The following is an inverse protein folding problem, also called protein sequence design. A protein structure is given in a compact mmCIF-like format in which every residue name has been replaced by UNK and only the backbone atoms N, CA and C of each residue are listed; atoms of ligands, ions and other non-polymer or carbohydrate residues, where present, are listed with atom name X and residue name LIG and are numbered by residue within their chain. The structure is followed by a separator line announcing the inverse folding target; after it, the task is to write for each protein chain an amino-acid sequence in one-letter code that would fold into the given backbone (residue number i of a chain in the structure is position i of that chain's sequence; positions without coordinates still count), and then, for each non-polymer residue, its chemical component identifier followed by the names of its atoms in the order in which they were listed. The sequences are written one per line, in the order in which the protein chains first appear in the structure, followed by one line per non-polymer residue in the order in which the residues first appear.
data_IF_185153808734
#
_entry.id   IF_185153808734
#
_cell.length_a   1.000
_cell.length_b   1.000
_cell.length_c   1.000
_cell.angle_alpha   90.00
_cell.angle_beta   90.00
_cell.angle_gamma   90.00
#
_symmetry.space_group_name_H-M   'P 1'
#
loop_
_entity.id
_entity.type
_entity.pdbx_description
1 polymer ?
#
# COMPACT_ATOMS: atom_id res chain seq x y z
N UNK A 1 -65.42 12.37 23.70
CA UNK A 1 -64.53 12.06 22.50
C UNK A 1 -63.20 12.33 22.37
N UNK A 2 -63.11 13.76 22.56
CA UNK A 2 -62.15 14.40 22.47
C UNK A 2 -60.98 14.13 23.27
N UNK A 3 -60.72 13.45 24.53
CA UNK A 3 -59.55 13.09 25.13
C UNK A 3 -58.96 11.69 24.20
N UNK A 4 -59.49 10.74 23.36
CA UNK A 4 -58.89 9.55 22.65
C UNK A 4 -58.09 10.23 21.69
N UNK A 5 -58.72 11.53 21.02
CA UNK A 5 -58.12 12.07 19.81
C UNK A 5 -56.61 12.42 20.16
N UNK A 6 -56.75 13.41 21.47
CA UNK A 6 -55.46 13.95 22.16
C UNK A 6 -54.50 12.38 22.49
N UNK A 7 -54.72 11.66 22.86
CA UNK A 7 -53.85 10.76 23.40
C UNK A 7 -53.50 10.14 21.69
N UNK A 8 -54.29 9.73 20.96
CA UNK A 8 -53.83 9.36 19.28
C UNK A 8 -52.83 10.28 18.31
N UNK A 9 -52.83 11.41 18.86
CA UNK A 9 -52.19 12.14 18.48
C UNK A 9 -50.61 12.29 18.79
N UNK A 10 -51.10 11.77 20.80
CA UNK A 10 -49.40 12.01 21.48
C UNK A 10 -48.66 10.64 20.64
N UNK A 11 -49.04 9.48 20.83
CA UNK A 11 -49.09 8.05 19.80
C UNK A 11 -48.64 8.41 18.33
N UNK A 12 -49.28 9.05 17.72
CA UNK A 12 -48.34 9.48 16.17
C UNK A 12 -47.37 10.09 16.11
N UNK A 13 -47.39 11.04 17.36
CA UNK A 13 -45.47 11.93 17.54
C UNK A 13 -44.38 11.11 17.61
N UNK A 14 -44.86 9.71 18.36
CA UNK A 14 -44.13 9.22 19.36
C UNK A 14 -43.38 8.29 18.58
N UNK A 15 -44.41 7.47 17.40
CA UNK A 15 -43.56 6.52 16.02
C UNK A 15 -42.93 7.16 15.05
N UNK A 16 -42.46 8.72 15.05
CA UNK A 16 -41.84 9.47 14.07
C UNK A 16 -40.39 9.56 14.47
N UNK A 17 -39.79 9.73 15.82
CA UNK A 17 -38.39 9.52 15.79
C UNK A 17 -37.59 8.11 15.68
N UNK A 18 -37.97 7.22 15.65
CA UNK A 18 -37.73 6.10 15.78
C UNK A 18 -36.45 5.55 14.28
N UNK A 19 -36.90 6.84 13.40
CA UNK A 19 -36.17 6.53 12.12
C UNK A 19 -35.11 7.19 11.80
N UNK A 20 -34.01 7.20 13.04
CA UNK A 20 -32.89 7.52 12.87
C UNK A 20 -32.09 6.40 11.21
N UNK A 21 -32.24 6.23 10.42
CA UNK A 21 -31.76 5.41 9.48
C UNK A 21 -29.98 5.44 9.54
N UNK A 22 -29.45 4.58 10.08
CA UNK A 22 -28.08 4.35 9.99
C UNK A 22 -27.82 4.12 8.74
N UNK A 23 -27.10 5.55 8.92
CA UNK A 23 -26.15 5.86 7.56
C UNK A 23 -24.90 5.02 7.47
N UNK A 24 -24.95 3.94 6.26
CA UNK A 24 -24.39 3.18 6.12
C UNK A 24 -23.09 3.83 5.04
N UNK A 25 -21.43 4.07 5.89
CA UNK A 25 -21.10 4.68 4.87
C UNK A 25 -20.30 3.45 3.86
N UNK A 26 -20.68 4.34 2.56
CA UNK A 26 -19.92 2.88 1.53
C UNK A 26 -18.35 2.62 1.60
N UNK A 27 -18.13 1.62 2.45
CA UNK A 27 -16.15 1.54 2.54
C UNK A 27 -15.91 1.40 0.55
N UNK A 28 -15.21 2.74 0.79
CA UNK A 28 -14.28 2.73 -0.42
C UNK A 28 -13.26 1.13 -0.59
N UNK A 29 -13.37 0.35 -1.47
CA UNK A 29 -12.28 -0.91 -1.80
C UNK A 29 -11.33 0.10 -2.28
N UNK A 30 -10.07 -0.40 -2.05
CA UNK A 30 -8.72 0.05 -2.56
C UNK A 30 -8.40 -0.45 -3.89
N UNK A 31 -8.46 -0.18 -4.98
CA UNK A 31 -8.10 -0.42 -6.48
C UNK A 31 -6.77 -0.58 -7.24
N UNK A 32 -6.42 -0.93 -8.21
CA UNK A 32 -5.12 -0.88 -8.39
C UNK A 32 -5.42 -0.96 -10.05
N UNK A 33 -4.40 0.16 -10.65
CA UNK A 33 -4.07 0.78 -11.85
C UNK A 33 -2.73 0.21 -12.38
N UNK A 34 -3.11 0.19 -13.51
CA UNK A 34 -1.81 0.70 -14.49
C UNK A 34 -1.55 1.00 -15.69
N UNK A 35 -1.23 1.95 -15.78
CA UNK A 35 -0.77 2.33 -17.38
C UNK A 35 -2.39 3.37 -17.21
N UNK A 36 -2.68 3.81 -16.43
CA UNK A 36 -4.08 4.47 -16.40
C UNK A 36 -5.47 3.75 -16.10
N UNK A 37 -5.32 2.24 -16.67
CA UNK A 37 -6.47 0.90 -16.55
C UNK A 37 -6.79 -0.08 -15.46
N UNK A 38 -7.72 0.10 -14.90
CA UNK A 38 -7.58 -0.92 -13.80
C UNK A 38 -7.95 -2.42 -13.73
N UNK A 39 -6.79 -3.03 -13.21
CA UNK A 39 -5.99 -3.89 -12.99
C UNK A 39 -7.64 -4.66 -11.96
N UNK A 40 -8.11 -6.07 -12.85
CA UNK A 40 -8.97 -6.72 -11.96
C UNK A 40 -8.06 -7.30 -10.99
N UNK A 41 -8.19 -7.21 -9.59
CA UNK A 41 -7.38 -8.30 -8.70
C UNK A 41 -8.86 -9.14 -8.30
N UNK A 42 -8.16 -10.46 -7.25
CA UNK A 42 -8.80 -11.24 -6.29
C UNK A 42 -8.42 -10.23 -4.70
N UNK A 43 -7.85 -9.63 -4.70
CA UNK A 43 -7.57 -8.94 -3.41
C UNK A 43 -6.79 -6.89 -3.85
N UNK A 44 -8.17 -6.42 -2.84
CA UNK A 44 -7.56 -5.02 -3.31
C UNK A 44 -5.88 -4.97 -2.56
N UNK A 45 -5.18 -3.73 -2.59
CA UNK A 45 -4.13 -3.58 -1.82
C UNK A 45 -4.51 -3.34 -0.54
N UNK A 46 -3.62 -3.48 0.14
CA UNK A 46 -3.45 -3.30 2.15
C UNK A 46 -2.52 -2.39 3.04
N UNK A 47 -2.83 -1.97 3.87
CA UNK A 47 -1.69 -1.14 4.70
C UNK A 47 -1.79 -2.22 5.99
N UNK A 48 -0.23 -2.45 6.13
CA UNK A 48 -0.25 -2.90 7.15
C UNK A 48 1.43 -2.40 8.23
N UNK A 49 1.13 -2.08 9.11
CA UNK A 49 2.08 -1.36 9.97
C UNK A 49 2.89 -0.22 9.04
N UNK A 50 1.82 0.30 8.54
CA UNK A 50 2.93 1.33 7.56
C UNK A 50 3.52 1.22 6.17
N UNK A 51 3.09 -0.08 5.92
CA UNK A 51 3.87 -0.65 4.29
C UNK A 51 2.21 -0.70 3.65
N UNK A 52 2.53 -0.38 2.51
CA UNK A 52 1.86 -0.80 1.34
C UNK A 52 1.84 -2.08 0.84
N UNK A 53 0.63 -3.17 0.59
CA UNK A 53 1.06 -4.16 -0.04
C UNK A 53 0.18 -4.55 -0.82
N UNK A 54 0.81 -5.21 -2.09
CA UNK A 54 -0.25 -5.37 -3.38
C UNK A 54 0.00 -6.75 -3.75
N UNK A 55 -0.64 -7.31 -4.40
CA UNK A 55 -1.15 -8.64 -4.85
C UNK A 55 0.28 -8.80 -6.26
N UNK A 56 1.07 -9.44 -5.93
CA UNK A 56 2.03 -9.41 -7.25
C UNK A 56 1.81 -10.04 -8.13
N UNK A 57 0.84 -11.25 -8.20
CA UNK A 57 0.74 -11.93 -9.62
C UNK A 57 -0.42 -10.83 -10.33
N UNK A 58 -1.14 -10.00 -10.36
CA UNK A 58 -1.95 -8.85 -10.59
C UNK A 58 -1.10 -8.09 -11.45
N UNK A 59 0.14 -7.55 -10.78
CA UNK A 59 0.75 -6.74 -11.07
C UNK A 59 1.39 -6.89 -12.38
N UNK A 60 2.21 -8.28 -12.03
CA UNK A 60 3.02 -8.64 -13.32
C UNK A 60 2.40 -9.13 -14.07
N UNK A 61 1.22 -9.75 -14.01
CA UNK A 61 0.33 -10.21 -15.68
C UNK A 61 -0.22 -9.15 -15.98
N UNK A 62 -0.51 -8.03 -15.23
CA UNK A 62 -1.00 -6.66 -16.07
C UNK A 62 0.45 -6.30 -17.00
N UNK A 63 1.76 -6.32 -16.45
CA UNK A 63 2.67 -5.77 -17.17
C UNK A 63 3.13 -7.16 -18.15
N UNK A 64 2.37 -8.12 -18.41
CA UNK A 64 2.66 -9.36 -19.49
C UNK A 64 3.88 -9.81 -19.25
N UNK A 65 3.94 -10.31 -17.74
CA UNK A 65 4.85 -11.04 -17.27
C UNK A 65 4.23 -12.52 -17.11
N UNK A 66 4.91 -13.87 -17.05
CA UNK A 66 4.44 -15.34 -16.02
C UNK A 66 4.96 -15.06 -15.01
N UNK A 67 3.75 -15.21 -14.24
CA UNK A 67 3.99 -15.76 -12.84
C UNK A 67 3.88 -17.18 -12.34
N UNK A 68 4.72 -17.84 -12.25
CA UNK A 68 4.51 -19.45 -11.28
C UNK A 68 4.47 -19.21 -10.02
N UNK A 69 3.85 -20.39 -9.01
CA UNK A 69 3.81 -20.42 -7.68
C UNK A 69 4.34 -21.97 -7.90
N UNK A 70 5.65 -22.46 -6.68
CA UNK A 70 5.72 -23.37 -6.21
C UNK A 70 5.00 -23.54 -4.95
N UNK A 71 4.03 -24.67 -4.73
CA UNK A 71 3.64 -24.59 -2.87
C UNK A 71 4.14 -25.06 -2.24
N UNK A 72 5.32 -26.28 -2.70
CA UNK A 72 6.21 -27.08 -1.85
C UNK A 72 7.08 -25.95 -1.26
N UNK A 73 7.95 -24.92 -1.75
CA UNK A 73 8.89 -24.17 -1.79
C UNK A 73 8.51 -23.09 -1.26
N UNK A 74 6.87 -22.76 -0.88
CA UNK A 74 6.14 -21.26 -1.04
C UNK A 74 7.24 -20.35 -2.19
N UNK A 75 7.37 -20.25 -3.26
CA UNK A 75 8.04 -19.49 -4.05
C UNK A 75 7.12 -18.80 -5.06
N UNK A 76 7.05 -17.96 -5.19
CA UNK A 76 6.82 -16.85 -6.47
C UNK A 76 7.93 -16.96 -7.84
N UNK A 77 7.94 -17.32 -8.71
CA UNK A 77 8.87 -16.69 -9.36
C UNK A 77 7.99 -16.11 -10.83
N UNK A 78 8.21 -15.31 -10.89
CA UNK A 78 8.12 -13.86 -12.30
C UNK A 78 8.75 -13.56 -13.06
N UNK A 79 8.74 -13.89 -14.26
CA UNK A 79 9.54 -13.37 -15.41
C UNK A 79 8.85 -13.29 -16.50
N UNK A 80 9.48 -12.32 -17.54
CA UNK A 80 9.22 -12.33 -19.13
C UNK A 80 10.18 -12.08 -20.36
N UNK A 81 11.05 -13.39 -19.86
CA UNK A 81 12.17 -13.80 -20.76
C UNK A 81 13.34 -13.33 -20.80
N UNK A 82 13.16 -11.99 -20.14
CA UNK A 82 14.38 -10.84 -20.14
C UNK A 82 14.95 -10.38 -18.59
N UNK A 83 13.96 -10.34 -17.61
CA UNK A 83 14.04 -10.18 -16.34
C UNK A 83 13.48 -11.21 -15.57
N UNK A 84 13.79 -11.57 -14.24
CA UNK A 84 13.20 -12.90 -13.67
C UNK A 84 13.60 -12.43 -12.11
N UNK A 85 12.19 -12.36 -11.03
CA UNK A 85 12.17 -11.94 -9.56
C UNK A 85 11.60 -13.70 -9.03
N UNK A 86 12.55 -14.07 -8.00
CA UNK A 86 12.08 -15.09 -7.29
C UNK A 86 11.74 -14.90 -6.08
N UNK A 87 10.75 -14.95 -4.95
CA UNK A 87 10.65 -14.28 -3.87
C UNK A 87 9.69 -15.26 -3.29
N UNK A 88 10.56 -15.84 -2.27
CA UNK A 88 9.90 -16.82 -0.89
C UNK A 88 9.24 -16.00 -0.04
N UNK A 89 7.96 -16.97 0.78
CA UNK A 89 7.01 -16.28 1.24
C UNK A 89 7.86 -16.07 2.67
N UNK A 90 7.59 -15.36 3.75
CA UNK A 90 8.26 -14.67 5.11
C UNK A 90 9.66 -14.65 5.25
N UNK A 91 10.21 -14.25 3.83
CA UNK A 91 11.08 -14.08 3.68
C UNK A 91 12.09 -12.51 3.85
N UNK A 92 12.65 -12.02 3.87
CA UNK A 92 13.06 -10.12 3.51
C UNK A 92 14.01 -10.49 2.28
N UNK A 93 14.43 -11.37 1.78
CA UNK A 93 15.53 -11.40 0.71
C UNK A 93 14.93 -12.31 -0.92
N UNK A 94 15.36 -11.86 -1.98
CA UNK A 94 14.58 -11.97 -3.01
C UNK A 94 15.81 -12.38 -3.88
N UNK A 95 15.53 -12.85 -4.85
CA UNK A 95 16.44 -12.91 -5.97
C UNK A 95 15.83 -12.41 -7.27
N UNK A 96 16.34 -11.15 -7.84
CA UNK A 96 16.28 -10.37 -8.72
C UNK A 96 17.71 -10.46 -10.01
N UNK A 97 16.95 -11.31 -10.83
CA UNK A 97 18.33 -11.39 -12.24
C UNK A 97 19.66 -12.20 -11.62
N UNK A 98 19.01 -12.62 -10.68
CA UNK A 98 20.33 -13.38 -10.14
C UNK A 98 20.57 -13.12 -8.74
N UNK A 99 20.65 -11.87 -8.81
CA UNK A 99 21.27 -11.52 -7.35
C UNK A 99 20.54 -10.85 -6.14
N UNK A 100 20.53 -10.94 -4.91
CA UNK A 100 19.75 -11.19 -3.84
C UNK A 100 20.02 -9.99 -3.52
N UNK A 101 18.39 -9.52 -3.54
CA UNK A 101 17.69 -7.95 -3.07
C UNK A 101 17.29 -8.14 -1.78
N UNK A 102 17.21 -7.27 -1.51
CA UNK A 102 16.42 -7.08 0.07
C UNK A 102 15.05 -6.31 0.32
N UNK A 103 13.42 -6.86 0.72
CA UNK A 103 12.51 -6.53 0.66
C UNK A 103 12.68 -5.57 2.16
N UNK A 104 11.95 -4.54 2.61
CA UNK A 104 11.32 -3.44 3.59
C UNK A 104 10.86 -4.90 4.56
N UNK A 105 9.60 -5.02 4.26
CA UNK A 105 9.28 -6.20 4.88
C UNK A 105 8.82 -7.64 4.22
N UNK A 106 8.54 -8.90 4.69
CA UNK A 106 8.65 -9.93 3.89
C UNK A 106 7.31 -10.08 3.15
N UNK A 107 7.90 -10.76 2.07
CA UNK A 107 6.60 -11.10 1.42
C UNK A 107 5.28 -11.88 2.01
N UNK A 108 3.98 -11.96 1.65
CA UNK A 108 3.29 -12.74 2.96
C UNK A 108 1.92 -13.34 1.64
N UNK A 109 1.32 -14.58 2.43
CA UNK A 109 0.04 -14.88 1.64
C UNK A 109 -0.68 -14.35 2.75
N UNK A 110 -1.56 -13.30 2.03
CA UNK A 110 -3.30 -12.38 2.42
C UNK A 110 -4.27 -13.37 1.72
N UNK A 111 -5.40 -13.13 2.28
CA UNK A 111 -6.93 -13.99 2.38
C UNK A 111 -7.11 -15.38 2.60
N UNK A 112 -8.11 -15.74 2.12
CA UNK A 112 -8.76 -16.87 2.64
C UNK A 112 -8.98 -17.97 2.01
N UNK A 113 -8.51 -18.82 1.73
CA UNK A 113 -8.90 -20.07 0.87
C UNK A 113 -8.78 -19.77 -0.42
N UNK A 114 -9.67 -20.05 -1.80
CA UNK A 114 -9.35 -19.89 -2.87
C UNK A 114 -9.24 -18.32 -3.48
N UNK A 115 -9.42 -17.22 -2.15
CA UNK A 115 -9.09 -15.73 -2.28
C UNK A 115 -7.76 -15.45 -1.83
N UNK A 116 -6.78 -16.49 -1.37
CA UNK A 116 -5.55 -16.04 -0.65
C UNK A 116 -4.55 -15.92 -2.03
N UNK A 117 -3.89 -14.89 -1.76
CA UNK A 117 -2.52 -14.11 -2.73
C UNK A 117 -1.52 -14.05 -1.98
N UNK A 118 -0.41 -13.71 -3.10
CA UNK A 118 0.90 -13.66 -2.53
C UNK A 118 0.60 -11.61 -2.71
N UNK A 119 1.06 -11.44 -1.08
CA UNK A 119 1.40 -9.75 -1.13
C UNK A 119 2.61 -9.34 -0.74
N UNK A 120 2.74 -8.65 -1.61
CA UNK A 120 4.66 -7.91 -1.88
C UNK A 120 4.78 -5.94 -1.40
N UNK A 121 5.67 -6.30 -0.91
CA UNK A 121 5.54 -4.72 -0.42
C UNK A 121 5.74 -3.49 -2.00
N UNK A 122 4.58 -2.50 -2.00
CA UNK A 122 4.50 -2.02 -3.04
C UNK A 122 6.09 -1.43 -3.63
N UNK A 123 6.73 -0.62 -2.89
CA UNK A 123 8.17 -0.38 -2.54
C UNK A 123 9.48 -1.51 -3.77
N UNK A 124 9.29 -2.78 -3.03
CA UNK A 124 9.93 -3.68 -3.69
C UNK A 124 9.64 -3.69 -5.15
N UNK A 125 8.47 -3.70 -5.47
CA UNK A 125 7.85 -4.20 -6.82
C UNK A 125 8.22 -2.90 -7.64
N UNK A 126 7.75 -1.23 -7.36
CA UNK A 126 8.12 -0.32 -8.24
C UNK A 126 9.48 -0.35 -8.47
N UNK A 127 10.63 -0.13 -7.04
CA UNK A 127 11.85 -0.34 -7.30
C UNK A 127 12.17 -1.10 -8.67
N UNK A 128 12.29 -2.87 -8.26
CA UNK A 128 12.72 -4.10 -8.79
C UNK A 128 11.83 -3.94 -10.77
N UNK A 129 10.75 -3.67 -10.52
CA UNK A 129 10.11 -3.40 -12.24
C UNK A 129 10.39 -2.10 -12.64
N UNK A 130 10.99 -1.09 -12.39
CA UNK A 130 10.94 -0.14 -13.16
C UNK A 130 9.73 0.81 -12.63
N UNK A 131 8.60 0.63 -12.08
CA UNK A 131 7.50 1.17 -11.92
C UNK A 131 7.46 2.78 -10.80
N UNK A 132 6.73 3.87 -11.53
CA UNK A 132 6.33 4.69 -11.08
C UNK A 132 5.08 4.62 -10.24
N UNK A 133 4.97 5.22 -8.85
CA UNK A 133 3.95 4.81 -8.34
C UNK A 133 3.36 6.08 -7.40
N UNK A 134 1.99 6.30 -8.22
CA UNK A 134 1.29 7.52 -7.06
C UNK A 134 0.07 6.80 -6.25
N UNK A 135 0.34 6.90 -5.17
CA UNK A 135 -0.39 6.39 -4.08
C UNK A 135 -1.94 7.42 -3.58
N UNK A 136 -3.40 7.40 -3.55
CA UNK A 136 -4.26 8.16 -3.63
C UNK A 136 -5.02 7.83 -2.42
N UNK A 137 -4.94 8.55 -1.54
CA UNK A 137 -4.68 8.37 0.26
C UNK A 137 -6.47 8.31 0.48
N UNK A 138 -7.35 9.25 0.04
CA UNK A 138 -8.56 9.29 0.04
C UNK A 138 -9.25 7.86 -0.45
N UNK A 139 -9.13 7.01 -1.66
CA UNK A 139 -9.23 5.87 -2.20
C UNK A 139 -8.81 4.42 -1.54
N UNK A 140 -7.51 4.99 -1.19
CA UNK A 140 -5.91 3.67 -0.98
C UNK A 140 -5.92 3.16 -2.19
N UNK A 141 -6.43 3.79 -3.13
CA UNK A 141 -5.93 3.00 -4.87
C UNK A 141 -4.56 3.44 -5.05
N UNK A 142 -3.90 2.42 -5.41
CA UNK A 142 -2.70 2.12 -5.82
C UNK A 142 -2.42 2.63 -7.80
N UNK A 143 -1.71 3.41 -8.07
CA UNK A 143 -1.50 3.47 -9.51
C UNK A 143 -0.10 3.63 -9.92
N UNK A 144 -0.32 2.59 -10.72
CA UNK A 144 1.27 2.19 -11.17
C UNK A 144 2.09 2.52 -12.70
N UNK A 145 2.76 2.85 -13.29
CA UNK A 145 3.23 3.56 -14.34
C UNK A 145 4.47 2.75 -14.83
N UNK A 146 4.34 2.10 -16.49
CA UNK A 146 5.40 1.86 -16.34
C UNK A 146 6.40 3.14 -17.51
N UNK A 147 8.20 3.09 -16.87
CA UNK A 147 8.85 4.21 -17.41
C UNK A 147 8.90 3.62 -18.46
N UNK A 148 8.45 4.02 -20.13
CA UNK A 148 8.95 3.70 -21.17
C UNK A 148 9.99 4.02 -22.13
N UNK A 149 10.93 3.99 -20.94
CA UNK A 149 12.66 4.43 -21.46
C UNK A 149 13.24 3.69 -22.25
N UNK A 150 12.36 2.68 -22.93
CA UNK A 150 12.69 1.76 -24.38
C UNK A 150 12.19 2.03 -25.75
N UNK A 151 11.44 3.28 -25.27
CA UNK A 151 10.48 3.73 -26.29
C UNK A 151 10.52 5.36 -26.92
N UNK A 152 11.47 5.40 -27.29
CA UNK A 152 11.69 7.07 -27.88
C UNK A 152 12.78 8.10 -27.26
N UNK A 153 13.57 8.65 -28.13
CA UNK A 153 14.56 9.40 -28.19
C UNK A 153 13.58 10.99 -27.80
N UNK A 154 13.68 11.41 -26.47
CA UNK A 154 13.36 12.46 -26.02
C UNK A 154 13.94 13.38 -24.80
N UNK A 155 15.24 13.90 -25.31
CA UNK A 155 16.03 14.90 -24.57
C UNK A 155 14.92 15.91 -23.70
N UNK A 156 14.69 15.82 -22.74
CA UNK A 156 14.29 16.85 -22.01
C UNK A 156 14.03 16.74 -20.04
N UNK A 157 14.77 16.77 -19.53
CA UNK A 157 15.02 18.03 -18.56
C UNK A 157 14.94 17.44 -16.93
N UNK A 158 15.37 17.29 -16.03
CA UNK A 158 15.22 17.24 -14.38
C UNK A 158 14.98 16.08 -13.77
N UNK A 159 16.03 15.29 -13.44
CA UNK A 159 15.49 14.54 -11.87
C UNK A 159 14.91 15.10 -10.99
N UNK A 160 13.54 14.80 -10.59
CA UNK A 160 13.70 15.12 -9.25
C UNK A 160 14.57 14.03 -7.93
N UNK A 161 15.69 14.75 -7.61
CA UNK A 161 16.46 13.76 -6.70
C UNK A 161 14.86 13.45 -5.66
N UNK A 162 14.32 11.96 -5.50
CA UNK A 162 14.18 11.30 -4.26
C UNK A 162 14.16 12.63 -3.54
N UNK A 163 13.30 13.37 -2.05
CA UNK A 163 13.51 14.10 -1.26
C UNK A 163 14.32 12.90 -0.23
N UNK A 164 15.33 13.27 0.47
CA UNK A 164 15.92 12.51 1.45
C UNK A 164 14.62 12.95 2.71
N UNK A 165 14.33 11.24 3.07
CA UNK A 165 13.11 10.53 4.03
C UNK A 165 13.09 11.83 5.46
N UNK A 166 12.90 12.25 6.08
CA UNK A 166 12.87 13.26 7.15
C UNK A 166 13.41 12.42 8.19
N UNK A 167 14.98 12.82 8.61
CA UNK A 167 15.84 11.86 9.34
C UNK A 167 15.14 12.30 10.97
N UNK A 168 14.58 11.07 11.37
CA UNK A 168 14.10 11.87 12.78
C UNK A 168 15.00 12.73 14.13
N UNK A 169 14.62 13.61 13.97
CA UNK A 169 15.31 14.61 14.79
C UNK A 169 15.70 13.73 16.25
N UNK A 170 17.27 13.87 16.73
CA UNK A 170 17.65 13.19 17.87
C UNK A 170 16.97 14.20 19.17
N UNK A 171 16.16 13.84 19.98
CA UNK A 171 16.11 14.33 21.25
C UNK A 171 17.22 15.22 21.41
N UNK A 172 16.94 16.53 21.97
CA UNK A 172 18.54 17.06 23.02
C UNK A 172 18.59 16.50 24.24
N UNK A 173 19.83 15.67 24.22
CA UNK A 173 20.36 14.89 25.76
C UNK A 173 20.88 16.43 26.36
N UNK A 174 19.84 16.52 27.30
CA UNK A 174 20.30 17.78 28.74
C UNK A 174 21.61 17.49 29.01
N UNK A 175 22.98 17.87 28.92
CA UNK A 175 24.32 17.59 29.47
C UNK A 175 24.34 18.91 30.80
N UNK A 176 24.86 18.41 31.81
CA UNK A 176 24.80 19.45 33.19
C UNK A 176 25.64 21.02 33.10
N UNK A 177 25.29 22.25 33.90
CA UNK A 177 26.47 23.54 33.08
C UNK A 177 27.72 23.12 33.76
N UNK A 178 28.41 23.68 33.37
CA UNK A 178 29.78 24.03 33.44
C UNK A 178 29.64 25.72 34.42
N UNK A 179 30.30 25.92 35.73
CA UNK A 179 30.19 26.95 36.25
C UNK A 179 32.28 27.00 36.26
N UNK A 180 32.99 27.75 35.77
CA UNK A 180 34.03 27.81 36.90
C UNK A 180 34.76 29.73 35.81
N UNK A 181 35.64 29.89 37.28
CA UNK A 181 36.66 30.88 36.88
C UNK A 181 35.88 32.01 38.06
N UNK A 182 36.06 32.50 39.16
CA UNK A 182 37.36 32.28 39.92
C UNK A 182 37.54 34.11 39.87
N UNK A 183 38.67 34.62 41.13
CA UNK A 183 38.90 35.72 41.51
C UNK A 183 37.81 36.45 42.41
N UNK A 184 37.98 37.54 43.63
CA UNK A 184 39.54 37.94 44.20
C UNK A 184 38.85 38.58 45.76
N UNK A 185 40.01 38.45 46.46
CA UNK A 185 39.95 38.86 47.90
C UNK A 185 39.60 38.34 49.11
#
# INVERSE_FOLDING_TARGET
MMKKAAMMLVFLALFVTAFAGSASAASKTPKLYLNGQELQSASAPRIEKDTTYIPIRTVAEGMGFDVNWDKAAKQVSIHNGKSMIELTINKKIATVNGLSVALPTPAKIMGAGSTSTTMVPLRFISENMGLEVYYDSPSKSVYLYQNDASSGNGSGGATPSPAPTPTPTPTPTSTPGSGGTGSET
#
